data_IF_073045896703
#
_entry.id   IF_073045896703
#
_cell.length_a   1.000
_cell.length_b   1.000
_cell.length_c   1.000
_cell.angle_alpha   90.00
_cell.angle_beta   90.00
_cell.angle_gamma   90.00
#
_symmetry.space_group_name_H-M   'P 1'
#
loop_
_entity.id
_entity.type
_entity.pdbx_description
1 polymer ?
#
# COMPACT_ATOMS: atom_id res chain seq x y z
N UNK A 1 3.00 18.07 23.57
CA UNK A 1 1.72 16.98 23.15
C UNK A 1 2.13 16.35 21.59
N UNK A 2 1.38 15.29 21.71
CA UNK A 2 1.92 14.48 20.63
C UNK A 2 1.11 14.09 19.60
N UNK A 3 1.47 14.10 18.22
CA UNK A 3 0.69 14.28 17.32
C UNK A 3 0.66 13.37 16.35
N UNK A 4 -0.47 12.40 16.13
CA UNK A 4 -0.95 11.35 15.33
C UNK A 4 -0.87 11.95 13.53
N UNK A 5 -0.20 11.37 13.01
CA UNK A 5 -0.60 11.84 11.15
C UNK A 5 -1.24 11.05 10.55
N UNK A 6 -1.57 11.45 9.72
CA UNK A 6 -2.69 10.78 8.75
C UNK A 6 -2.20 10.99 7.30
N UNK A 7 -2.12 12.25 6.86
CA UNK A 7 -1.71 12.40 5.12
C UNK A 7 -1.19 13.62 5.53
N UNK A 8 -0.36 14.08 4.34
CA UNK A 8 -0.09 15.98 4.23
C UNK A 8 -1.09 16.10 2.46
N UNK A 9 -1.16 16.88 2.63
CA UNK A 9 -1.87 17.65 1.44
C UNK A 9 -1.00 19.36 1.35
N UNK A 10 -1.69 19.88 0.19
CA UNK A 10 -1.46 21.38 -0.48
C UNK A 10 -2.65 21.97 0.83
N UNK A 11 -2.03 23.09 1.31
CA UNK A 11 -2.81 24.61 2.19
C UNK A 11 -4.16 25.25 1.59
N UNK A 12 -4.05 25.35 0.40
CA UNK A 12 -4.74 25.43 -0.61
C UNK A 12 -6.25 25.21 -0.42
N UNK A 13 -5.97 23.61 -0.15
CA UNK A 13 -7.38 22.79 -0.77
C UNK A 13 -7.85 23.08 0.76
N UNK A 14 -7.65 23.33 1.22
CA UNK A 14 -8.57 23.86 2.87
C UNK A 14 -8.17 25.22 3.15
N UNK A 15 -10.10 25.76 2.55
CA UNK A 15 -10.03 26.88 2.62
C UNK A 15 -9.84 27.22 4.53
N UNK A 16 -10.31 26.52 5.00
CA UNK A 16 -10.65 27.02 6.45
C UNK A 16 -8.96 27.32 7.24
N UNK A 17 -7.87 26.49 6.65
CA UNK A 17 -6.48 27.61 6.69
C UNK A 17 -6.35 28.64 6.12
N UNK A 18 -6.93 28.96 5.35
CA UNK A 18 -6.09 30.46 4.88
C UNK A 18 -5.64 31.72 5.50
N UNK A 19 -6.68 31.51 6.37
CA UNK A 19 -6.45 32.33 7.75
C UNK A 19 -5.92 31.94 9.04
N UNK A 20 -5.65 30.72 8.97
CA UNK A 20 -4.94 30.66 10.30
C UNK A 20 -3.55 29.84 10.53
N UNK A 21 -3.11 30.15 11.43
CA UNK A 21 -1.35 30.09 11.19
C UNK A 21 -1.58 29.00 12.56
N UNK A 22 -2.73 28.42 13.47
CA UNK A 22 -2.23 27.57 14.18
C UNK A 22 -3.27 25.80 13.84
N UNK A 23 -3.51 25.06 14.10
CA UNK A 23 -4.18 24.22 13.76
C UNK A 23 -6.00 24.52 13.91
N UNK A 24 -6.50 24.09 12.80
CA UNK A 24 -7.72 24.05 12.89
C UNK A 24 -8.81 22.84 12.47
N UNK A 25 -9.53 22.71 13.90
CA UNK A 25 -10.28 21.56 13.90
C UNK A 25 -10.98 20.93 12.76
N UNK A 26 -11.40 19.60 12.26
CA UNK A 26 -12.06 19.20 11.23
C UNK A 26 -13.26 18.45 11.38
N UNK A 27 -14.35 18.75 11.23
CA UNK A 27 -15.30 18.22 11.84
C UNK A 27 -16.30 17.25 11.06
N UNK A 28 -15.84 16.93 9.50
CA UNK A 28 -16.29 15.78 8.65
C UNK A 28 -15.93 14.33 9.49
N UNK A 29 -14.68 14.26 10.23
CA UNK A 29 -14.34 12.69 10.61
C UNK A 29 -13.97 12.77 11.72
N UNK A 30 -14.08 11.67 12.30
CA UNK A 30 -12.96 11.61 14.10
C UNK A 30 -11.72 10.67 13.26
N UNK A 31 -10.82 11.15 13.91
CA UNK A 31 -9.50 10.23 13.59
C UNK A 31 -9.56 9.23 14.50
N UNK A 32 -8.32 8.44 14.93
CA UNK A 32 -7.72 7.18 15.67
C UNK A 32 -8.77 7.35 17.11
N UNK A 33 -8.74 6.26 17.54
CA UNK A 33 -9.21 6.55 19.07
C UNK A 33 -10.77 7.44 19.22
N UNK A 34 -11.34 8.17 18.36
CA UNK A 34 -12.58 8.77 18.48
C UNK A 34 -11.88 10.78 18.52
N UNK A 35 -10.07 10.71 18.74
CA UNK A 35 -10.41 12.02 18.94
C UNK A 35 -10.69 12.80 17.66
N UNK A 36 -10.20 14.41 17.79
CA UNK A 36 -10.37 15.22 17.04
C UNK A 36 -9.66 15.00 15.81
N UNK A 37 -9.61 15.42 14.68
CA UNK A 37 -8.94 15.41 13.36
C UNK A 37 -8.44 17.43 13.50
N UNK A 38 -7.47 17.49 12.86
CA UNK A 38 -6.99 18.57 13.06
C UNK A 38 -6.16 19.50 11.52
N UNK A 39 -6.53 20.04 11.30
CA UNK A 39 -5.85 20.79 9.76
C UNK A 39 -4.39 21.57 9.90
N UNK A 40 -3.04 20.74 10.23
CA UNK A 40 -2.64 21.67 10.85
C UNK A 40 -1.46 22.48 9.65
N UNK A 41 -1.11 23.42 9.76
CA UNK A 41 -0.54 24.43 8.58
C UNK A 41 1.08 24.44 8.86
N UNK A 42 1.55 24.01 7.90
CA UNK A 42 2.93 24.06 8.06
C UNK A 42 3.26 24.19 6.49
N UNK A 43 3.96 25.68 6.68
CA UNK A 43 4.06 26.86 5.07
C UNK A 43 3.07 26.84 4.35
N UNK A 44 3.13 25.99 2.64
CA UNK A 44 2.21 25.97 1.88
C UNK A 44 1.66 24.39 1.89
N UNK A 45 1.78 23.56 3.34
CA UNK A 45 1.23 22.38 3.42
C UNK A 45 0.15 22.41 4.44
N UNK A 46 -1.02 21.71 4.76
CA UNK A 46 -1.57 20.93 5.10
C UNK A 46 -1.44 19.76 6.04
N UNK A 47 -0.75 19.34 7.25
CA UNK A 47 -0.35 18.07 7.78
C UNK A 47 -2.04 17.78 8.21
N UNK A 48 -2.63 16.48 8.42
CA UNK A 48 -3.56 15.67 8.55
C UNK A 48 -3.11 15.01 9.90
N UNK A 49 -3.54 15.40 11.19
CA UNK A 49 -3.27 14.92 12.16
C UNK A 49 -4.22 14.84 13.72
N UNK A 50 -4.16 13.92 14.71
CA UNK A 50 -4.98 14.21 15.71
C UNK A 50 -4.09 13.99 17.03
N UNK A 51 -4.79 14.48 18.07
CA UNK A 51 -3.87 14.56 19.69
C UNK A 51 -3.48 12.98 19.76
N UNK A 52 -2.29 12.59 20.45
CA UNK A 52 -2.32 11.55 20.32
C UNK A 52 -1.55 11.05 22.05
N UNK A 53 -2.07 10.21 22.66
CA UNK A 53 -1.66 9.97 23.45
C UNK A 53 -0.90 8.46 23.53
N UNK A 54 0.51 8.27 24.33
CA UNK A 54 1.52 7.23 23.86
C UNK A 54 0.98 5.94 24.49
N UNK A 55 0.17 6.27 25.37
CA UNK A 55 -0.47 4.87 26.27
C UNK A 55 -1.81 4.27 25.25
N UNK A 56 -2.23 4.94 24.58
CA UNK A 56 -3.39 4.53 23.44
C UNK A 56 -2.56 3.24 22.63
N UNK A 57 -2.98 1.99 22.63
CA UNK A 57 -2.60 1.24 21.92
C UNK A 57 -3.34 1.15 20.57
N UNK A 58 -2.54 1.11 19.82
CA UNK A 58 -2.86 0.90 18.21
C UNK A 58 -3.33 -0.18 17.19
N UNK A 59 -4.38 -0.74 17.37
CA UNK A 59 -5.12 -1.63 16.78
C UNK A 59 -5.99 -1.72 15.54
N UNK A 60 -6.55 -2.69 15.00
CA UNK A 60 -7.07 -3.10 14.02
C UNK A 60 -8.76 -1.93 13.52
N UNK A 61 -9.19 -1.49 14.39
CA UNK A 61 -9.96 -0.30 14.48
C UNK A 61 -9.40 0.70 14.41
N UNK A 62 -7.88 0.75 15.03
CA UNK A 62 -7.45 2.52 14.32
C UNK A 62 -6.96 2.15 12.89
N UNK A 63 -6.76 0.87 12.47
CA UNK A 63 -6.29 1.19 10.92
C UNK A 63 -7.49 1.55 10.11
N UNK A 64 -8.41 1.01 10.50
CA UNK A 64 -9.96 1.49 9.70
C UNK A 64 -9.82 3.09 9.97
N UNK A 65 -9.78 4.08 11.27
CA UNK A 65 -10.06 5.07 11.52
C UNK A 65 -9.13 5.80 10.60
N UNK A 66 -7.87 5.88 10.27
CA UNK A 66 -6.96 6.36 10.07
C UNK A 66 -7.24 6.33 8.62
N UNK A 67 -7.49 5.05 7.98
CA UNK A 67 -8.04 4.73 6.64
C UNK A 67 -9.02 5.71 6.37
N UNK A 68 -9.80 5.99 7.20
CA UNK A 68 -10.93 6.75 7.01
C UNK A 68 -10.60 8.13 6.65
N UNK A 69 -10.36 9.03 7.53
CA UNK A 69 -9.22 10.15 7.68
C UNK A 69 -8.40 11.04 6.20
N UNK A 70 -8.05 9.65 5.75
CA UNK A 70 -7.14 9.46 4.43
C UNK A 70 -8.42 9.75 3.37
N UNK A 71 -8.95 9.11 2.97
CA UNK A 71 -10.53 8.84 2.50
C UNK A 71 -10.96 10.11 2.02
N UNK A 72 -11.43 11.03 3.29
CA UNK A 72 -12.27 11.63 3.57
C UNK A 72 -11.42 13.40 3.20
N UNK A 73 -10.27 13.53 3.34
CA UNK A 73 -9.40 14.25 2.53
C UNK A 73 -9.21 13.60 1.46
N UNK A 74 -8.82 12.77 0.67
CA UNK A 74 -8.64 12.55 -0.91
C UNK A 74 -9.44 13.05 -1.72
N UNK A 75 -10.77 12.66 -1.01
CA UNK A 75 -12.07 13.06 -1.48
C UNK A 75 -12.35 14.30 -2.55
N UNK A 76 -11.78 15.29 -2.06
CA UNK A 76 -11.33 17.02 -2.27
C UNK A 76 -10.24 17.19 -2.28
N UNK A 77 -8.71 16.68 -2.10
CA UNK A 77 -7.88 16.88 -2.22
C UNK A 77 -6.85 16.07 -3.03
N UNK A 78 -5.47 16.03 -3.31
CA UNK A 78 -4.22 15.32 -3.75
C UNK A 78 -3.88 15.50 -2.14
N UNK A 79 -3.63 13.80 -1.37
CA UNK A 79 -2.96 13.48 -0.48
C UNK A 79 -1.92 12.84 -0.31
N UNK A 80 -0.69 12.79 0.44
CA UNK A 80 0.30 12.15 0.49
C UNK A 80 -0.12 11.55 1.83
N UNK A 81 -0.66 9.76 1.99
CA UNK A 81 -0.35 9.25 2.88
C UNK A 81 0.48 9.16 3.99
N UNK A 82 0.69 8.98 5.05
CA UNK A 82 1.41 8.66 6.24
C UNK A 82 1.18 7.50 6.68
N UNK A 83 2.61 6.42 6.67
CA UNK A 83 2.10 5.20 7.26
C UNK A 83 1.41 5.46 8.52
N UNK A 84 0.61 3.97 8.53
CA UNK A 84 0.27 3.73 9.97
C UNK A 84 1.16 3.94 11.21
N UNK A 85 0.05 4.25 12.26
CA UNK A 85 1.03 4.20 13.52
C UNK A 85 2.28 5.85 13.57
N UNK A 86 2.13 6.50 12.25
CA UNK A 86 3.22 7.35 12.24
C UNK A 86 2.86 8.60 13.51
N UNK A 87 3.56 9.13 14.34
CA UNK A 87 3.41 9.75 15.42
C UNK A 87 4.58 10.76 15.69
N UNK A 88 4.76 11.90 15.53
CA UNK A 88 5.05 12.74 16.18
C UNK A 88 5.54 13.70 17.39
N UNK A 89 6.21 13.30 18.56
CA UNK A 89 6.20 13.41 19.87
C UNK A 89 6.32 14.85 20.25
N UNK A 90 5.97 15.81 19.14
CA UNK A 90 5.82 17.43 19.83
C UNK A 90 5.44 18.05 18.44
N UNK A 91 5.27 19.51 18.85
CA UNK A 91 4.72 20.60 17.50
C UNK A 91 6.13 20.67 17.00
N UNK A 92 7.46 20.47 17.34
CA UNK A 92 8.77 21.39 17.08
C UNK A 92 9.22 20.02 15.71
N UNK A 93 9.19 18.80 16.64
CA UNK A 93 9.57 17.67 15.78
C UNK A 93 8.60 17.75 14.37
N UNK A 94 7.48 17.88 14.26
CA UNK A 94 6.27 17.53 13.44
C UNK A 94 6.99 18.57 12.23
N UNK A 95 6.82 20.25 12.88
CA UNK A 95 7.42 21.33 11.93
C UNK A 95 9.06 21.33 11.27
N UNK A 96 9.61 20.80 11.70
CA UNK A 96 10.56 20.84 11.80
C UNK A 96 11.08 19.70 10.43
N UNK A 97 10.47 18.42 10.95
CA UNK A 97 10.19 16.99 9.36
C UNK A 97 9.52 17.23 8.34
N UNK A 98 7.95 18.74 8.79
CA UNK A 98 7.59 19.09 7.39
C UNK A 98 8.21 19.93 6.42
N UNK A 99 8.78 20.60 7.23
CA UNK A 99 9.77 21.93 6.54
C UNK A 99 11.02 21.25 5.79
N UNK A 100 11.62 20.16 6.46
CA UNK A 100 12.98 19.84 5.87
C UNK A 100 12.73 18.90 4.96
N UNK A 101 11.27 17.75 4.41
CA UNK A 101 11.08 17.45 3.22
C UNK A 101 9.96 18.00 2.16
N UNK A 102 9.54 19.68 2.64
CA UNK A 102 8.91 20.35 1.96
C UNK A 102 8.48 20.16 0.34
N UNK A 103 9.93 20.54 -0.11
CA UNK A 103 10.32 20.37 -1.20
C UNK A 103 9.76 19.18 -2.27
N UNK A 104 10.23 17.93 -1.18
CA UNK A 104 10.07 16.53 -1.92
C UNK A 104 7.91 16.45 -1.60
N UNK A 105 7.40 16.75 -0.30
CA UNK A 105 5.79 16.85 -0.57
C UNK A 105 5.69 17.53 -1.75
N UNK A 106 5.72 18.81 -2.21
CA UNK A 106 5.18 19.24 -3.11
C UNK A 106 5.42 18.46 -4.64
N UNK A 107 6.55 18.37 -4.80
CA UNK A 107 6.89 17.92 -5.89
C UNK A 107 6.07 16.09 -5.99
N UNK A 108 6.35 15.18 -5.12
CA UNK A 108 4.92 14.22 -4.44
C UNK A 108 3.66 14.95 -5.17
N UNK A 109 3.04 15.87 -4.64
CA UNK A 109 1.89 16.28 -4.65
C UNK A 109 1.69 16.58 -5.83
N UNK A 110 2.35 17.27 -6.94
CA UNK A 110 2.04 17.51 -8.25
C UNK A 110 2.08 16.70 -9.47
N UNK A 111 2.66 15.69 -8.61
CA UNK A 111 3.27 14.36 -9.99
C UNK A 111 1.59 13.58 -9.53
N UNK A 112 1.35 13.73 -8.59
CA UNK A 112 0.33 12.92 -8.04
C UNK A 112 -1.51 13.33 -8.27
N UNK A 113 -1.08 14.94 -9.16
CA UNK A 113 -2.67 15.80 -8.86
C UNK A 113 -3.34 14.90 -9.77
N UNK A 114 -4.69 14.60 -9.33
CA UNK A 114 -5.93 14.84 -10.12
C UNK A 114 -5.78 12.98 -10.56
N UNK A 115 -4.58 12.40 -9.85
CA UNK A 115 -4.70 10.51 -9.96
C UNK A 115 -5.14 9.93 -8.99
N UNK A 116 -5.48 8.44 -9.01
CA UNK A 116 -5.97 7.64 -7.70
C UNK A 116 -5.27 6.48 -8.14
N UNK A 117 -5.14 5.68 -7.17
CA UNK A 117 -4.55 3.91 -7.78
C UNK A 117 -5.56 3.04 -7.85
N UNK A 118 -5.56 2.23 -8.35
CA UNK A 118 -6.44 1.18 -8.29
C UNK A 118 -5.90 -0.02 -8.43
N UNK A 119 -6.39 -0.90 -7.61
CA UNK A 119 -5.74 -1.87 -7.24
C UNK A 119 -6.25 -3.87 -7.82
N UNK A 120 -5.25 -3.94 -8.85
CA UNK A 120 -6.02 -5.59 -9.28
C UNK A 120 -5.18 -6.63 -8.84
N UNK A 121 -5.94 -7.41 -8.22
CA UNK A 121 -5.67 -8.63 -7.60
C UNK A 121 -5.84 -9.66 -8.55
N UNK A 122 -4.82 -10.70 -9.04
CA UNK A 122 -4.84 -11.91 -9.68
C UNK A 122 -5.14 -13.17 -8.89
N UNK A 123 -5.81 -14.22 -8.58
CA UNK A 123 -5.60 -15.15 -8.35
C UNK A 123 -5.90 -16.54 -9.04
N UNK A 124 -5.23 -17.71 -8.89
CA UNK A 124 -5.10 -18.98 -9.59
C UNK A 124 -5.54 -20.07 -8.92
N UNK A 125 -6.07 -20.99 -9.34
CA UNK A 125 -6.02 -22.74 -8.73
C UNK A 125 -5.42 -22.88 -8.72
N UNK A 126 -4.39 -23.40 -7.75
CA UNK A 126 -3.16 -23.96 -7.52
C UNK A 126 -3.76 -25.34 -7.85
N UNK A 127 -4.35 -26.06 -8.94
CA UNK A 127 -4.85 -27.75 -8.82
C UNK A 127 -3.57 -28.55 -8.12
N UNK A 128 -2.63 -27.62 -8.14
CA UNK A 128 -1.04 -28.61 -7.63
C UNK A 128 -1.10 -28.33 -6.13
N UNK A 129 -1.81 -27.73 -5.44
CA UNK A 129 -1.44 -28.23 -3.51
C UNK A 129 -2.21 -29.47 -3.62
N UNK A 130 -1.68 -30.76 -4.17
CA UNK A 130 -1.98 -31.95 -3.76
C UNK A 130 -1.11 -31.66 -2.09
N UNK A 131 -2.32 -31.86 -1.32
CA UNK A 131 -1.32 -32.59 0.06
C UNK A 131 -0.66 -33.71 0.14
N UNK A 132 0.26 -33.28 0.41
CA UNK A 132 1.39 -34.46 0.50
C UNK A 132 0.92 -35.53 1.29
N UNK A 133 0.03 -36.32 1.63
CA UNK A 133 -0.32 -37.57 2.44
C UNK A 133 1.40 -37.64 2.94
N UNK A 134 1.86 -37.41 4.31
CA UNK A 134 2.77 -37.93 5.22
C UNK A 134 2.72 -39.76 5.00
N UNK A 135 3.41 -39.99 3.23
CA UNK A 135 3.66 -41.40 4.16
C UNK A 135 5.14 -41.72 4.36
N UNK A 136 4.74 -41.90 5.57
CA UNK A 136 5.91 -42.20 7.09
C UNK A 136 6.02 -43.47 6.33
N UNK A 137 7.09 -43.87 5.77
CA UNK A 137 7.61 -44.65 5.62
C UNK A 137 9.42 -44.62 5.56
N UNK A 138 9.49 -45.57 6.57
CA UNK A 138 11.06 -45.17 7.58
C UNK A 138 12.42 -45.56 6.17
N UNK A 139 12.59 -45.99 5.36
CA UNK A 139 13.78 -46.10 4.42
C UNK A 139 13.73 -44.90 3.48
N UNK A 140 14.61 -43.65 3.73
CA UNK A 140 14.97 -42.74 2.43
C UNK A 140 14.37 -41.21 2.73
N UNK A 141 14.76 -40.81 4.18
CA UNK A 141 13.97 -39.41 4.25
C UNK A 141 15.21 -38.40 4.03
N UNK A 142 16.10 -39.00 3.11
CA UNK A 142 17.49 -38.04 2.71
C UNK A 142 16.82 -37.89 1.20
N UNK A 143 16.85 -38.95 0.61
CA UNK A 143 16.51 -38.85 -0.50
C UNK A 143 14.66 -38.04 -1.03
N UNK A 144 13.55 -38.16 0.18
CA UNK A 144 12.26 -37.86 0.13
C UNK A 144 12.41 -36.08 0.32
N UNK A 145 13.57 -35.91 0.92
CA UNK A 145 13.88 -34.92 1.40
C UNK A 145 14.42 -33.87 0.07
N UNK A 146 15.42 -34.62 -0.73
CA UNK A 146 15.81 -33.65 -1.88
C UNK A 146 14.46 -33.58 -3.12
N UNK A 147 13.67 -34.97 -3.08
CA UNK A 147 12.71 -34.77 -4.00
C UNK A 147 11.71 -33.91 -4.15
N UNK A 148 11.50 -33.56 -2.38
CA UNK A 148 10.51 -32.51 -2.42
C UNK A 148 11.22 -31.24 -2.31
N UNK A 149 12.31 -30.23 -2.08
CA UNK A 149 12.94 -29.60 -2.80
C UNK A 149 13.22 -29.21 -4.32
N UNK A 150 13.46 -30.37 -4.73
CA UNK A 150 13.31 -30.07 -6.58
C UNK A 150 11.71 -29.81 -6.91
N UNK A 151 10.88 -30.65 -6.35
CA UNK A 151 10.02 -30.15 -6.66
C UNK A 151 9.20 -29.05 -6.27
N UNK A 152 9.48 -28.47 -4.92
CA UNK A 152 9.24 -27.03 -4.64
C UNK A 152 9.99 -25.70 -5.31
N UNK A 153 11.11 -25.92 -6.03
CA UNK A 153 11.62 -25.09 -6.60
C UNK A 153 11.42 -24.98 -8.03
N UNK A 154 10.70 -26.72 -8.54
CA UNK A 154 9.99 -26.32 -9.76
C UNK A 154 9.17 -25.55 -9.78
N UNK A 155 8.03 -25.79 -8.75
CA UNK A 155 6.60 -25.03 -8.87
C UNK A 155 6.92 -23.48 -8.75
N UNK A 156 8.23 -23.18 -7.55
CA UNK A 156 8.20 -21.87 -7.62
C UNK A 156 8.88 -20.93 -9.00
N UNK A 157 9.18 -21.94 -10.10
CA UNK A 157 9.97 -21.97 -11.00
C UNK A 157 8.54 -21.52 -11.87
N UNK A 158 7.36 -22.52 -12.16
CA UNK A 158 6.53 -22.64 -13.10
C UNK A 158 5.53 -21.06 -12.79
N UNK A 159 5.50 -20.91 -11.24
CA UNK A 159 5.02 -19.87 -10.67
C UNK A 159 5.23 -18.74 -11.41
N UNK A 160 6.22 -18.57 -11.35
CA UNK A 160 6.96 -17.36 -11.54
C UNK A 160 6.64 -16.96 -13.62
N UNK A 161 6.54 -17.99 -13.52
CA UNK A 161 7.27 -18.01 -15.23
C UNK A 161 5.76 -17.77 -15.54
N UNK A 162 4.50 -18.10 -14.99
CA UNK A 162 3.53 -18.03 -15.20
C UNK A 162 2.85 -16.38 -14.60
N UNK A 163 3.45 -16.46 -13.75
CA UNK A 163 3.36 -14.69 -12.89
C UNK A 163 3.94 -13.53 -14.17
N UNK A 164 4.93 -13.85 -14.46
CA UNK A 164 5.40 -12.58 -16.23
C UNK A 164 4.38 -12.83 -16.95
N UNK A 165 3.96 -14.33 -17.30
CA UNK A 165 3.28 -14.23 -18.91
C UNK A 165 1.75 -13.26 -18.34
N UNK A 166 1.20 -13.73 -17.09
CA UNK A 166 0.02 -12.60 -16.43
C UNK A 166 0.50 -11.22 -16.56
N UNK A 167 1.14 -10.76 -15.58
CA UNK A 167 1.86 -9.89 -15.71
C UNK A 167 1.75 -8.49 -16.93
N UNK A 168 2.65 -9.65 -17.71
CA UNK A 168 2.93 -9.06 -19.09
C UNK A 168 1.67 -8.42 -19.83
N UNK A 169 0.52 -9.47 -19.81
CA UNK A 169 -0.98 -9.62 -20.05
C UNK A 169 -1.51 -8.16 -19.91
N UNK A 170 -1.24 -8.19 -18.68
CA UNK A 170 -2.05 -7.14 -17.37
C UNK A 170 -1.86 -5.90 -18.46
N UNK A 171 0.03 -5.45 -18.14
CA UNK A 171 0.72 -4.37 -18.64
C UNK A 171 -0.02 -4.30 -20.08
N UNK A 172 0.22 -4.98 -21.05
CA UNK A 172 -0.16 -4.91 -22.61
C UNK A 172 -1.82 -4.08 -22.42
N UNK A 173 -2.74 -4.45 -21.64
CA UNK A 173 -4.50 -4.54 -21.43
C UNK A 173 -4.96 -3.27 -20.76
N UNK A 174 -4.03 -2.92 -20.00
CA UNK A 174 -3.93 -1.84 -19.07
C UNK A 174 -3.28 -0.41 -19.09
N UNK A 175 -2.35 -0.65 -19.75
CA UNK A 175 -1.16 0.16 -20.55
C UNK A 175 -2.07 1.52 -21.12
N UNK A 176 -3.10 2.15 -21.96
CA UNK A 176 -3.90 2.73 -22.21
C UNK A 176 -4.01 3.93 -21.62
N UNK A 177 -4.58 2.94 -20.14
CA UNK A 177 -5.56 3.81 -18.65
C UNK A 177 -4.07 4.01 -17.36
N UNK A 178 -2.99 3.59 -17.60
CA UNK A 178 -1.80 3.70 -16.26
C UNK A 178 -0.90 4.29 -16.62
N UNK A 179 -0.62 5.37 -15.99
CA UNK A 179 0.46 6.01 -15.85
C UNK A 179 1.83 5.48 -15.37
N UNK A 180 1.55 5.04 -14.54
CA UNK A 180 2.10 4.09 -13.47
C UNK A 180 1.94 3.03 -13.01
N UNK A 181 2.98 1.74 -12.91
CA UNK A 181 2.59 0.24 -12.38
C UNK A 181 3.65 -0.23 -11.25
N UNK A 182 2.60 -0.42 -10.03
CA UNK A 182 3.85 -1.34 -9.28
C UNK A 182 2.97 -2.28 -9.30
N UNK A 183 4.06 -3.77 -9.55
CA UNK A 183 3.06 -4.92 -9.73
C UNK A 183 3.88 -6.21 -8.39
N UNK A 184 3.81 -6.93 -7.97
CA UNK A 184 4.42 -7.58 -7.03
C UNK A 184 3.80 -8.77 -7.27
N UNK A 185 4.84 -10.15 -7.52
CA UNK A 185 4.25 -11.07 -6.99
C UNK A 185 4.19 -12.09 -5.91
N UNK A 186 3.31 -12.21 -5.51
CA UNK A 186 3.30 -13.02 -4.36
C UNK A 186 3.91 -14.28 -4.29
N UNK A 187 4.71 -15.01 -3.41
CA UNK A 187 5.24 -16.09 -3.49
C UNK A 187 4.64 -17.13 -2.95
N UNK A 188 3.44 -17.26 -2.35
CA UNK A 188 2.80 -18.68 -1.75
C UNK A 188 1.05 -18.02 -1.68
N UNK A 189 0.17 -19.09 -1.58
CA UNK A 189 -1.18 -18.89 -1.24
C UNK A 189 -1.53 -18.98 -3.51
N UNK A 190 -2.98 -18.92 -3.03
CA UNK A 190 -3.76 -18.65 -3.84
C UNK A 190 -3.49 -17.02 -5.27
N UNK A 191 -3.09 -16.08 -4.71
CA UNK A 191 -2.71 -15.11 -5.06
C UNK A 191 -1.10 -15.06 -5.78
N UNK A 192 -1.35 -14.53 -6.95
CA UNK A 192 -0.64 -14.90 -8.01
C UNK A 192 0.46 -13.43 -7.80
N UNK A 193 -0.55 -12.45 -8.20
CA UNK A 193 -0.01 -10.96 -8.54
C UNK A 193 -0.76 -10.20 -7.50
N UNK A 194 -0.22 -8.90 -7.07
CA UNK A 194 -1.00 -7.83 -6.43
C UNK A 194 -0.25 -6.23 -7.26
N UNK A 195 -0.97 -5.62 -8.14
CA UNK A 195 -0.65 -5.00 -9.14
C UNK A 195 -1.69 -3.71 -8.44
N UNK A 196 -0.72 -2.51 -8.55
CA UNK A 196 -1.33 -0.90 -8.68
C UNK A 196 -0.89 -0.17 -9.54
N UNK A 197 -2.50 0.10 -9.87
CA UNK A 197 -2.20 1.39 -11.27
C UNK A 197 -2.49 2.53 -11.00
N UNK A 198 -1.40 2.93 -11.24
CA UNK A 198 -1.53 4.85 -11.37
C UNK A 198 -2.57 5.00 -12.35
N UNK A 199 -3.70 5.76 -11.81
CA UNK A 199 -4.37 6.43 -13.29
C UNK A 199 -5.21 8.42 -12.93
N UNK A 200 -5.80 8.45 -13.85
CA UNK A 200 -5.92 10.05 -14.05
C UNK A 200 -7.48 9.41 -13.22
N UNK A 201 -8.07 10.12 -12.28
CA UNK A 201 -9.62 10.06 -11.88
C UNK A 201 -10.53 10.28 -12.78
N UNK A 202 -10.31 10.45 -13.77
CA UNK A 202 -11.76 11.00 -15.19
C UNK A 202 -11.21 9.48 -15.90
N UNK A 203 -10.15 9.07 -15.74
CA UNK A 203 -10.06 7.02 -16.59
C UNK A 203 -11.06 6.47 -15.62
N UNK A 204 -11.74 6.24 -14.27
CA UNK A 204 -11.98 4.95 -13.30
C UNK A 204 -13.02 4.15 -13.76
N UNK A 205 -13.92 4.94 -14.44
CA UNK A 205 -14.66 4.34 -15.15
C UNK A 205 -14.19 3.58 -16.56
N UNK A 206 -13.13 3.76 -17.37
CA UNK A 206 -12.95 3.32 -18.30
C UNK A 206 -12.50 2.44 -17.39
N UNK A 207 -11.83 2.34 -16.63
CA UNK A 207 -10.86 1.41 -15.71
C UNK A 207 -12.05 0.09 -15.10
N UNK A 208 -12.71 0.82 -15.16
CA UNK A 208 -13.97 -0.80 -14.63
C UNK A 208 -14.73 -1.55 -15.69
N UNK A 209 -14.54 -0.66 -17.12
CA UNK A 209 -15.38 -1.33 -17.83
C UNK A 209 -14.19 -2.06 -18.69
N UNK A 210 -12.91 -1.44 -18.53
CA UNK A 210 -11.80 -2.51 -19.07
C UNK A 210 -11.32 -4.03 -18.22
N UNK A 211 -11.90 -3.76 -16.95
CA UNK A 211 -11.72 -4.64 -15.86
C UNK A 211 -12.83 -5.95 -16.33
N UNK A 212 -13.89 -5.16 -16.49
CA UNK A 212 -14.87 -6.35 -16.61
C UNK A 212 -14.45 -7.28 -17.95
N UNK A 213 -14.29 -6.72 -19.18
CA UNK A 213 -14.26 -6.88 -20.11
C UNK A 213 -12.65 -7.77 -19.88
N UNK A 214 -11.70 -8.00 -19.63
CA UNK A 214 -10.52 -8.38 -19.52
C UNK A 214 -10.92 -9.94 -18.30
N UNK A 215 -11.25 -9.61 -17.24
CA UNK A 215 -12.02 -10.64 -16.57
C UNK A 215 -12.96 -11.70 -17.28
N UNK A 216 -13.51 -11.35 -18.00
CA UNK A 216 -14.50 -12.01 -19.02
C UNK A 216 -13.49 -13.36 -19.62
N UNK A 217 -12.23 -12.66 -20.33
CA UNK A 217 -11.64 -12.97 -21.38
C UNK A 217 -10.05 -14.23 -20.63
N UNK A 218 -9.77 -14.18 -19.08
CA UNK A 218 -9.03 -14.51 -18.61
C UNK A 218 -9.54 -15.26 -17.71
N UNK A 219 -10.57 -16.35 -18.05
CA UNK A 219 -10.91 -17.43 -17.89
C UNK A 219 -10.46 -18.00 -16.38
N UNK A 220 -8.94 -18.51 -16.55
CA UNK A 220 -7.83 -19.10 -15.90
C UNK A 220 -7.38 -18.36 -14.53
N UNK A 221 -7.86 -17.75 -14.41
CA UNK A 221 -7.50 -16.45 -13.19
C UNK A 221 -8.67 -15.90 -12.54
N UNK A 222 -9.06 -16.06 -11.28
CA UNK A 222 -9.98 -15.01 -10.42
C UNK A 222 -9.13 -13.79 -9.99
N UNK A 223 -10.26 -12.50 -10.60
CA UNK A 223 -9.77 -11.08 -10.62
C UNK A 223 -10.27 -10.55 -9.45
N UNK A 224 -9.62 -9.45 -8.87
CA UNK A 224 -10.14 -8.56 -8.03
C UNK A 224 -9.90 -7.23 -7.90
N UNK A 225 -10.55 -6.14 -8.06
CA UNK A 225 -10.76 -5.31 -8.45
C UNK A 225 -10.98 -4.44 -7.20
N UNK A 226 -10.12 -3.55 -6.48
CA UNK A 226 -10.51 -2.56 -5.44
C UNK A 226 -10.22 -0.97 -5.88
N UNK A 227 -10.39 0.35 -5.34
CA UNK A 227 -9.80 1.33 -5.41
C UNK A 227 -11.50 2.40 -6.29
N UNK A 228 -11.70 4.00 -6.37
CA UNK A 228 -9.95 3.99 -6.33
C UNK A 228 -9.45 4.44 -4.70
N UNK A 229 -8.36 4.70 -4.44
CA UNK A 229 -7.92 4.57 -3.27
C UNK A 229 -6.73 5.85 -3.65
N UNK A 230 -5.88 6.92 -2.58
CA UNK A 230 -4.97 7.22 -2.37
C UNK A 230 -3.96 6.61 -3.19
N UNK A 231 -2.87 7.43 -3.27
CA UNK A 231 -1.87 6.88 -3.95
C UNK A 231 -0.61 6.43 -3.54
N UNK A 232 -1.01 5.51 -2.40
CA UNK A 232 0.11 4.63 -1.22
C UNK A 232 0.97 3.93 -1.75
N UNK A 233 1.07 3.31 -2.94
CA UNK A 233 2.71 2.83 -3.85
C UNK A 233 3.12 3.63 -4.05
N UNK A 234 2.68 4.94 -4.96
CA UNK A 234 3.32 5.89 -5.72
C UNK A 234 4.03 7.31 -4.99
N UNK A 235 3.67 7.95 -4.04
CA UNK A 235 4.70 8.41 -2.90
C UNK A 235 5.73 7.58 -2.64
N UNK A 236 6.38 8.37 -3.31
CA UNK A 236 8.49 8.01 -3.07
C UNK A 236 8.40 7.95 -1.84
N UNK A 237 9.15 6.93 -1.40
CA UNK A 237 9.87 6.70 -0.24
C UNK A 237 10.57 8.08 0.40
N UNK A 238 10.07 8.90 1.52
CA UNK A 238 10.29 9.99 1.91
C UNK A 238 11.46 9.18 2.81
N UNK A 239 12.20 10.37 2.76
CA UNK A 239 14.23 9.92 3.61
C UNK A 239 13.16 10.18 4.94
N UNK A 240 13.94 8.72 5.43
CA UNK A 240 13.22 8.80 6.90
C UNK A 240 12.93 10.24 7.74
N UNK A 241 11.73 10.29 8.47
CA UNK A 241 11.79 11.43 9.34
C UNK A 241 12.74 11.17 10.33
N UNK A 242 13.48 12.21 10.32
CA UNK A 242 15.00 11.72 11.21
C UNK A 242 14.69 11.52 13.12
N UNK A 243 12.96 11.90 13.40
CA UNK A 243 12.55 11.08 14.34
C UNK A 243 10.73 11.45 14.34
N UNK A 244 10.53 10.29 13.77
CA UNK A 244 9.24 9.64 13.88
C UNK A 244 9.18 8.31 14.07
N UNK A 245 9.18 7.90 15.22
CA UNK A 245 8.54 6.80 15.77
C UNK A 245 7.54 6.08 15.37
N UNK A 246 7.59 4.95 14.43
CA UNK A 246 6.48 3.97 14.07
C UNK A 246 6.20 3.32 15.36
N UNK A 247 5.19 2.93 16.09
CA UNK A 247 4.71 2.03 17.15
C UNK A 247 4.15 1.06 16.28
N UNK A 248 5.34 -0.15 16.41
CA UNK A 248 4.66 -1.60 15.78
C UNK A 248 3.36 -1.61 16.55
N UNK A 249 2.72 -2.12 15.56
CA UNK A 249 1.56 -2.79 15.99
C UNK A 249 1.91 -3.93 16.87
N UNK A 250 1.67 -4.37 17.99
CA UNK A 250 1.52 -5.06 18.78
C UNK A 250 1.33 -6.43 17.95
N UNK A 251 1.95 -7.24 17.71
CA UNK A 251 1.61 -8.56 16.79
C UNK A 251 0.83 -9.41 17.64
N UNK A 252 -0.71 -9.48 17.04
CA UNK A 252 -1.51 -10.60 17.85
C UNK A 252 -0.80 -12.03 17.49
N UNK A 253 -0.53 -12.69 19.11
CA UNK A 253 -0.01 -13.93 18.75
C UNK A 253 -0.64 -14.96 18.18
N UNK A 254 0.12 -15.20 16.56
CA UNK A 254 -0.22 -16.64 16.01
C UNK A 254 0.61 -17.94 16.93
N UNK A 255 -0.34 -18.61 17.04
CA UNK A 255 0.08 -20.09 17.69
C UNK A 255 1.46 -20.22 17.00
N UNK A 256 2.66 -20.52 17.29
CA UNK A 256 4.25 -20.83 16.94
C UNK A 256 3.82 -21.86 16.17
N UNK A 257 4.26 -21.67 14.69
CA UNK A 257 5.07 -22.58 13.96
C UNK A 257 6.21 -22.14 13.69
N UNK A 258 7.08 -22.69 14.06
CA UNK A 258 8.61 -22.37 13.45
C UNK A 258 8.55 -22.47 11.90
N UNK A 259 9.58 -21.61 11.18
CA UNK A 259 10.16 -21.84 10.12
C UNK A 259 10.90 -20.60 10.05
N UNK A 260 12.18 -20.83 9.39
CA UNK A 260 13.11 -20.32 8.94
C UNK A 260 13.36 -19.21 8.11
N UNK A 261 13.51 -18.03 8.37
CA UNK A 261 14.06 -16.80 7.36
C UNK A 261 14.71 -17.28 6.06
N UNK A 262 13.64 -16.75 4.93
CA UNK A 262 14.08 -16.69 3.39
C UNK A 262 14.27 -15.18 3.03
N UNK A 263 15.45 -15.12 2.36
CA UNK A 263 15.56 -13.45 2.01
C UNK A 263 14.60 -13.13 0.63
N UNK A 264 14.23 -11.76 1.58
CA UNK A 264 13.37 -10.98 -0.04
C UNK A 264 14.09 -10.64 -0.65
N UNK A 265 13.89 -11.71 -1.83
CA UNK A 265 14.29 -10.80 -3.60
C UNK A 265 13.51 -10.07 -3.82
N UNK A 266 13.86 -8.63 -3.52
CA UNK A 266 12.91 -7.60 -4.54
C UNK A 266 13.90 -7.55 -5.97
N UNK A 267 12.47 -8.16 -6.40
CA UNK A 267 12.55 -8.14 -8.00
C UNK A 267 13.16 -6.63 -8.49
N UNK A 268 14.16 -6.25 -9.30
CA UNK A 268 14.33 -4.80 -9.97
C UNK A 268 13.11 -4.50 -10.67
N UNK A 269 12.70 -3.37 -11.00
CA UNK A 269 11.84 -2.59 -11.55
C UNK A 269 12.25 -2.98 -12.90
N UNK A 270 11.47 -3.69 -14.22
CA UNK A 270 11.98 -3.35 -15.53
C UNK A 270 11.57 -1.85 -16.23
N UNK A 271 12.98 -1.62 -16.15
CA UNK A 271 13.30 -0.56 -16.91
C UNK A 271 13.02 -0.62 -18.27
N UNK A 272 12.19 0.06 -18.55
CA UNK A 272 11.79 0.11 -20.21
C UNK A 272 13.18 0.36 -20.89
N UNK A 273 13.83 -0.25 -21.79
CA UNK A 273 14.69 -0.07 -23.00
C UNK A 273 13.83 0.16 -24.13
N UNK A 274 13.92 1.31 -24.57
CA UNK A 274 13.51 1.54 -25.70
C UNK A 274 14.39 1.31 -26.58
N UNK A 275 14.10 0.50 -27.73
CA UNK A 275 14.83 0.63 -29.40
C UNK A 275 13.22 1.16 -30.40
#
# INVERSE_FOLDING_TARGET
>A
MAWYAYCISEKQAFPALARHRKPVPMESVLGVSGNQVFLYPASDLAVIVSEHNPQDALNQKSGVDHARVIADCFSHSTVLPFRFGTVFHDDETLRKSIRSNQRQFLGNIDKLRGKTEMHLKIFVDDCCAREIEKHLGSENVGRAYLSNLRENASRARERQTRARAVSFQMYRLFLPLDEDVSCRLMENGKMLLDIAHLIDRKCVERYHNKFTSTSAIMRECQMQLSGPWPPYHFVHKLTRPVHAQTQAATPVPTPASDSAETPVVTLMEPTPVFV
#
